data_IF_921418296686
#
_entry.id   IF_921418296686
#
_cell.length_a   1.000
_cell.length_b   1.000
_cell.length_c   1.000
_cell.angle_alpha   90.00
_cell.angle_beta   90.00
_cell.angle_gamma   90.00
#
_symmetry.space_group_name_H-M   'P 1'
#
loop_
_entity.id
_entity.type
_entity.pdbx_description
1 polymer ?
#
# COMPACT_ATOMS: atom_id res chain seq x y z
N UNK A 1 -20.49 -4.08 1.91
CA UNK A 1 -20.29 -5.24 1.38
C UNK A 1 -21.58 -6.05 1.19
N UNK A 2 -22.44 -5.34 1.70
CA UNK A 2 -24.13 -6.85 0.94
C UNK A 2 -24.08 -6.63 -1.05
N UNK A 3 -23.62 -5.21 -1.31
CA UNK A 3 -23.33 -5.35 -2.99
C UNK A 3 -22.28 -5.92 -3.67
N UNK A 4 -20.94 -5.77 -3.00
CA UNK A 4 -19.35 -6.66 -3.29
C UNK A 4 -20.14 -8.28 -2.74
N UNK A 5 -20.70 -8.47 -2.02
CA UNK A 5 -20.98 -10.34 -1.77
C UNK A 5 -21.85 -10.69 -2.81
N UNK A 6 -23.40 -9.72 -3.04
CA UNK A 6 -24.04 -10.13 -3.40
C UNK A 6 -23.57 -10.34 -5.25
N UNK A 7 -22.79 -9.18 -5.71
CA UNK A 7 -22.44 -9.59 -6.89
C UNK A 7 -21.22 -11.08 -6.99
N UNK A 8 -20.74 -11.25 -5.91
CA UNK A 8 -19.24 -12.41 -6.11
C UNK A 8 -20.71 -13.46 -5.92
N UNK A 9 -20.94 -13.95 -4.64
CA UNK A 9 -21.89 -14.88 -4.47
C UNK A 9 -23.18 -15.47 -5.74
N UNK A 10 -24.07 -14.08 -5.68
CA UNK A 10 -24.68 -14.60 -6.83
C UNK A 10 -24.27 -15.08 -8.40
N UNK A 11 -23.11 -14.33 -8.52
CA UNK A 11 -22.48 -14.97 -9.88
C UNK A 11 -21.83 -16.61 -9.45
N UNK A 12 -20.78 -16.60 -8.90
CA UNK A 12 -20.71 -18.19 -8.49
C UNK A 12 -21.47 -18.98 -8.20
N UNK A 13 -23.05 -18.72 -7.44
CA UNK A 13 -24.40 -19.23 -7.28
C UNK A 13 -25.31 -19.10 -8.76
N UNK A 14 -24.87 -18.45 -9.47
CA UNK A 14 -25.71 -18.28 -11.25
C UNK A 14 -24.77 -19.07 -12.12
N UNK A 15 -23.51 -19.08 -11.81
CA UNK A 15 -22.53 -20.21 -12.09
C UNK A 15 -22.91 -21.74 -11.99
N UNK A 16 -23.42 -21.99 -11.39
CA UNK A 16 -23.73 -23.31 -10.98
C UNK A 16 -25.35 -23.73 -11.89
N UNK A 17 -26.23 -23.14 -12.04
CA UNK A 17 -27.56 -23.40 -12.14
C UNK A 17 -28.27 -22.22 -13.98
N UNK A 18 -27.44 -23.05 -14.56
CA UNK A 18 -28.17 -22.07 -16.44
C UNK A 18 -29.72 -22.36 -16.21
N UNK A 19 -30.78 -22.82 -15.58
CA UNK A 19 -32.29 -22.21 -14.86
C UNK A 19 -32.47 -20.93 -15.11
N UNK A 20 -31.66 -20.12 -13.91
CA UNK A 20 -31.13 -18.85 -13.60
C UNK A 20 -30.69 -17.70 -14.39
N UNK A 21 -30.15 -18.27 -15.25
CA UNK A 21 -29.28 -17.59 -16.58
C UNK A 21 -29.68 -17.68 -17.58
N UNK A 22 -30.57 -17.72 -18.22
CA UNK A 22 -31.16 -18.11 -19.67
C UNK A 22 -30.20 -17.22 -20.57
N UNK A 23 -30.00 -17.70 -22.22
CA UNK A 23 -29.85 -17.13 -22.94
C UNK A 23 -29.91 -15.87 -23.53
N UNK A 24 -31.31 -16.09 -23.15
CA UNK A 24 -32.15 -14.43 -23.46
C UNK A 24 -31.59 -12.51 -22.22
N UNK A 25 -32.01 -13.85 -21.39
CA UNK A 25 -31.40 -13.00 -19.84
C UNK A 25 -29.64 -12.30 -19.81
N UNK A 26 -28.95 -13.40 -20.48
CA UNK A 26 -27.20 -13.14 -20.89
C UNK A 26 -27.23 -12.42 -21.97
N UNK A 27 -27.87 -11.96 -23.08
CA UNK A 27 -27.81 -11.16 -23.98
C UNK A 27 -28.45 -9.81 -23.58
N UNK A 28 -29.75 -9.66 -22.74
CA UNK A 28 -29.92 -8.49 -21.92
C UNK A 28 -28.81 -7.54 -20.85
N UNK A 29 -28.58 -8.71 -20.62
CA UNK A 29 -27.36 -8.34 -19.60
C UNK A 29 -26.25 -7.65 -20.10
N UNK A 30 -26.08 -8.63 -21.35
CA UNK A 30 -24.75 -7.78 -21.61
C UNK A 30 -25.15 -6.39 -22.33
N UNK A 31 -26.28 -6.52 -23.16
CA UNK A 31 -26.36 -5.43 -23.79
C UNK A 31 -26.64 -4.19 -23.00
N UNK A 32 -26.80 -4.37 -21.54
CA UNK A 32 -26.47 -2.96 -20.70
C UNK A 32 -25.98 -3.12 -19.60
N UNK A 33 -24.44 -3.89 -19.26
CA UNK A 33 -23.69 -4.13 -18.34
C UNK A 33 -22.45 -4.37 -18.94
N UNK A 34 -21.96 -4.27 -19.91
CA UNK A 34 -20.92 -5.08 -20.67
C UNK A 34 -19.83 -4.19 -20.83
N UNK A 35 -19.93 -2.87 -20.76
CA UNK A 35 -18.86 -1.62 -20.26
C UNK A 35 -18.43 -1.61 -19.30
N UNK A 36 -18.88 -2.32 -18.10
CA UNK A 36 -18.43 -2.52 -16.47
C UNK A 36 -17.38 -3.52 -16.50
N UNK A 37 -16.25 -3.55 -16.08
CA UNK A 37 -15.17 -4.45 -16.36
C UNK A 37 -15.71 -5.96 -15.27
N UNK A 38 -16.00 -5.39 -13.98
CA UNK A 38 -16.47 -7.13 -13.34
C UNK A 38 -17.32 -7.17 -13.78
N UNK A 39 -18.79 -7.05 -14.60
CA UNK A 39 -19.58 -7.41 -15.47
C UNK A 39 -19.48 -7.72 -16.37
N UNK A 40 -18.30 -7.73 -17.52
CA UNK A 40 -18.02 -7.88 -18.37
C UNK A 40 -17.27 -9.25 -18.25
N UNK A 41 -16.38 -9.27 -17.51
CA UNK A 41 -15.79 -10.69 -16.72
C UNK A 41 -16.48 -11.50 -16.62
N UNK A 42 -17.49 -11.37 -15.41
CA UNK A 42 -18.57 -12.56 -15.26
C UNK A 42 -19.75 -12.64 -16.03
N UNK A 43 -20.04 -12.34 -17.34
CA UNK A 43 -20.57 -12.53 -18.52
C UNK A 43 -19.86 -13.12 -19.43
N UNK A 44 -18.71 -12.94 -19.24
CA UNK A 44 -17.77 -13.84 -20.29
C UNK A 44 -17.52 -15.49 -19.59
N UNK A 45 -17.44 -15.18 -17.90
CA UNK A 45 -17.30 -16.94 -17.94
C UNK A 45 -18.49 -17.23 -17.86
N UNK A 46 -19.61 -16.86 -17.64
CA UNK A 46 -21.34 -17.50 -17.72
C UNK A 46 -21.45 -17.68 -19.05
N UNK A 47 -20.41 -17.29 -20.25
CA UNK A 47 -21.34 -17.57 -21.30
C UNK A 47 -20.49 -18.92 -21.85
N UNK A 48 -18.62 -19.45 -21.32
CA UNK A 48 -18.22 -20.55 -21.76
C UNK A 48 -17.22 -20.42 -20.26
N UNK A 49 -17.52 -22.05 -19.57
CA UNK A 49 -16.97 -21.96 -18.30
C UNK A 49 -15.63 -22.18 -18.50
N UNK A 50 -14.75 -22.39 -20.07
CA UNK A 50 -13.28 -22.83 -20.17
C UNK A 50 -12.69 -21.52 -20.22
N UNK A 51 -13.46 -20.33 -20.20
CA UNK A 51 -12.80 -18.94 -20.11
C UNK A 51 -12.56 -19.05 -18.91
N UNK A 52 -13.32 -19.74 -17.82
CA UNK A 52 -11.86 -19.33 -16.40
C UNK A 52 -10.81 -20.08 -16.41
N UNK A 53 -10.91 -21.08 -16.80
CA UNK A 53 -9.27 -21.75 -17.04
C UNK A 53 -8.66 -20.98 -18.34
N UNK A 54 -8.81 -20.35 -18.73
CA UNK A 54 -8.18 -19.48 -20.06
C UNK A 54 -7.72 -18.07 -19.30
N UNK A 55 -8.08 -17.96 -18.43
CA UNK A 55 -8.07 -16.81 -17.75
C UNK A 55 -7.15 -17.10 -16.32
N UNK A 56 -7.10 -17.89 -16.15
CA UNK A 56 -5.87 -18.27 -14.75
C UNK A 56 -5.29 -19.54 -15.38
N UNK A 57 -4.14 -18.77 -16.31
CA UNK A 57 -3.29 -19.89 -16.67
C UNK A 57 -1.91 -19.67 -15.70
N UNK A 58 -1.46 -20.67 -15.19
CA UNK A 58 -0.63 -20.38 -14.36
C UNK A 58 0.73 -20.64 -14.67
N UNK A 59 0.99 -20.59 -15.98
CA UNK A 59 2.40 -21.36 -16.78
C UNK A 59 2.50 -19.30 -17.22
N UNK A 60 1.33 -18.19 -17.43
CA UNK A 60 1.74 -16.90 -18.13
C UNK A 60 2.26 -15.87 -16.23
N UNK A 61 3.18 -15.64 -16.02
CA UNK A 61 3.73 -14.24 -15.26
C UNK A 61 2.16 -13.08 -15.52
N UNK A 62 1.95 -12.88 -16.53
CA UNK A 62 0.93 -11.75 -16.99
C UNK A 62 -0.27 -12.04 -16.92
N UNK A 63 -1.64 -11.72 -16.11
CA UNK A 63 -2.76 -12.32 -16.24
C UNK A 63 -3.07 -11.57 -17.28
N UNK A 64 -4.23 -12.47 -17.63
CA UNK A 64 -4.99 -11.86 -18.88
C UNK A 64 -5.28 -10.38 -18.74
N UNK A 65 -5.62 -9.53 -19.69
CA UNK A 65 -6.26 -8.21 -19.31
C UNK A 65 -7.60 -8.04 -19.09
N UNK A 66 -8.21 -9.19 -19.32
CA UNK A 66 -9.75 -8.89 -18.49
C UNK A 66 -9.53 -8.91 -17.12
N UNK A 67 -9.05 -9.77 -16.85
CA UNK A 67 -8.54 -10.03 -15.39
C UNK A 67 -8.05 -9.16 -14.73
N UNK A 68 -7.03 -8.40 -14.97
CA UNK A 68 -6.10 -7.48 -14.48
C UNK A 68 -7.32 -6.46 -14.72
N UNK A 69 -8.58 -6.05 -15.44
CA UNK A 69 -9.45 -4.62 -15.04
C UNK A 69 -10.11 -5.01 -14.07
N UNK A 70 -10.70 -6.17 -14.24
CA UNK A 70 -11.59 -6.47 -13.00
C UNK A 70 -10.63 -6.39 -11.33
N UNK A 71 -9.38 -6.48 -11.23
CA UNK A 71 -8.51 -6.78 -10.47
C UNK A 71 -8.24 -4.84 -10.20
N UNK A 72 -7.97 -3.98 -11.23
CA UNK A 72 -7.90 -2.81 -11.36
C UNK A 72 -9.25 -2.00 -10.53
N UNK A 73 -10.17 -2.19 -11.18
CA UNK A 73 -11.48 -1.80 -10.80
C UNK A 73 -11.42 -1.88 -9.19
N UNK A 74 -11.76 -3.33 -8.31
CA UNK A 74 -11.81 -3.84 -7.81
C UNK A 74 -10.73 -3.60 -6.49
N UNK A 75 -9.52 -3.27 -6.94
CA UNK A 75 -8.58 -2.61 -5.77
C UNK A 75 -8.84 -0.67 -5.98
N UNK A 76 -8.99 -0.47 -6.95
CA UNK A 76 -9.22 0.82 -6.92
C UNK A 76 -10.68 1.53 -6.04
N UNK A 77 -11.72 0.61 -5.78
CA UNK A 77 -13.21 1.08 -5.42
C UNK A 77 -12.96 0.27 -4.14
N UNK A 78 -11.88 -0.40 -3.32
CA UNK A 78 -11.88 -0.39 -1.92
C UNK A 78 -12.74 -2.17 -1.96
N UNK A 79 -12.90 -3.13 -3.10
CA UNK A 79 -13.59 -3.90 -3.08
C UNK A 79 -13.07 -5.46 -2.76
N UNK A 80 -12.39 -5.89 -1.65
CA UNK A 80 -11.85 -6.44 -0.58
C UNK A 80 -12.31 -8.19 -1.14
N UNK A 81 -13.38 -7.98 -0.89
CA UNK A 81 -13.71 -9.80 -0.81
C UNK A 81 -13.91 -10.31 -2.50
N UNK A 82 -14.00 -9.52 -3.44
CA UNK A 82 -14.47 -9.38 -4.78
C UNK A 82 -12.27 -10.05 -5.29
N UNK A 83 -11.62 -9.19 -4.58
CA UNK A 83 -10.13 -9.29 -4.34
C UNK A 83 -9.83 -10.06 -4.27
N UNK A 84 -10.26 -10.75 -2.74
CA UNK A 84 -9.63 -11.87 -2.00
C UNK A 84 -10.46 -13.17 -2.70
N UNK A 85 -11.37 -13.59 -3.44
CA UNK A 85 -12.00 -14.67 -4.46
C UNK A 85 -11.34 -14.74 -5.22
N UNK A 86 -10.87 -13.47 -6.14
CA UNK A 86 -10.22 -13.62 -7.55
C UNK A 86 -8.81 -14.15 -7.35
N UNK A 87 -8.15 -13.75 -6.14
CA UNK A 87 -7.02 -13.69 -5.77
C UNK A 87 -6.80 -15.53 -5.46
N UNK A 88 -7.13 -16.42 -4.96
CA UNK A 88 -7.34 -17.66 -4.52
C UNK A 88 -6.50 -18.34 -5.61
N UNK A 89 -6.88 -18.05 -6.69
CA UNK A 89 -6.46 -19.18 -8.18
C UNK A 89 -5.53 -18.79 -8.58
N UNK A 90 -4.50 -17.68 -8.72
CA UNK A 90 -3.48 -16.72 -8.50
C UNK A 90 -2.28 -17.22 -8.29
N UNK A 91 -0.97 -17.42 -8.96
CA UNK A 91 0.22 -17.67 -8.84
C UNK A 91 1.02 -16.21 -7.61
N UNK A 92 1.74 -16.23 -7.29
CA UNK A 92 2.34 -15.39 -6.00
C UNK A 92 3.13 -14.51 -6.94
N UNK A 93 3.79 -15.04 -8.38
CA UNK A 93 4.23 -13.91 -9.35
C UNK A 93 3.35 -13.10 -9.56
N UNK A 94 1.91 -13.47 -9.82
CA UNK A 94 0.62 -12.78 -10.77
C UNK A 94 0.66 -11.33 -9.50
N UNK A 95 0.35 -12.16 -8.42
CA UNK A 95 -0.43 -11.44 -7.24
C UNK A 95 0.91 -10.16 -7.29
N UNK A 96 2.03 -10.44 -7.13
CA UNK A 96 2.85 -9.37 -7.26
C UNK A 96 2.49 -8.68 -8.08
N UNK A 97 2.80 -9.12 -9.19
CA UNK A 97 2.54 -8.07 -10.62
C UNK A 97 1.15 -6.99 -10.66
N UNK A 98 0.29 -7.52 -10.74
CA UNK A 98 -1.32 -7.02 -9.94
C UNK A 98 -1.40 -6.15 -8.79
N UNK A 99 -0.34 -6.46 -7.93
CA UNK A 99 -0.57 -5.40 -6.56
C UNK A 99 0.48 -4.94 -6.90
N UNK A 100 1.76 -4.68 -7.50
CA UNK A 100 2.68 -3.90 -7.44
C UNK A 100 2.31 -2.41 -8.69
N UNK A 101 1.76 -2.77 -9.58
CA UNK A 101 0.84 -2.00 -10.55
C UNK A 101 -0.20 -1.27 -9.64
N UNK A 102 -0.84 -1.47 -9.15
CA UNK A 102 -1.99 -0.81 -8.31
C UNK A 102 -1.18 -0.28 -7.10
N UNK A 103 -0.60 -0.70 -6.31
CA UNK A 103 0.14 0.42 -5.48
C UNK A 103 0.29 1.65 -5.37
N UNK A 104 1.02 2.24 -6.24
CA UNK A 104 0.98 3.75 -6.38
C UNK A 104 -0.17 4.13 -6.58
N UNK A 105 -1.42 3.32 -6.85
CA UNK A 105 -2.61 3.95 -6.95
C UNK A 105 -3.52 4.37 -5.78
N UNK A 106 -3.07 3.24 -5.11
CA UNK A 106 -4.43 3.04 -3.74
C UNK A 106 -3.03 3.92 -2.46
N UNK A 107 -1.92 3.58 -2.33
CA UNK A 107 -1.18 3.62 -1.21
C UNK A 107 -1.35 5.15 -1.01
N UNK A 108 -0.89 5.57 -2.09
CA UNK A 108 -1.42 7.34 -1.62
C UNK A 108 -2.80 8.57 -1.80
N UNK A 109 -3.44 7.58 -2.17
CA UNK A 109 -4.77 8.39 -2.06
C UNK A 109 -5.59 7.90 -0.94
N UNK A 110 -5.22 6.83 -0.15
CA UNK A 110 -5.89 6.27 1.27
C UNK A 110 -7.41 6.07 1.31
N UNK A 111 -8.16 6.34 0.13
CA UNK A 111 -9.67 6.38 0.56
C UNK A 111 -10.16 4.66 0.90
N UNK A 112 -9.46 3.91 0.05
CA UNK A 112 -9.86 2.78 1.20
C UNK A 112 -8.67 2.20 1.80
N UNK A 113 -8.77 2.18 3.16
CA UNK A 113 -7.99 1.79 4.41
C UNK A 113 -7.62 0.35 4.28
N UNK A 114 -8.38 0.25 4.46
CA UNK A 114 -8.72 -1.82 4.33
C UNK A 114 -8.11 -2.36 3.11
N UNK A 115 -8.04 -2.18 2.13
CA UNK A 115 -7.19 -2.52 0.59
C UNK A 115 -5.83 -2.21 0.87
N UNK A 116 -5.51 -0.57 1.30
CA UNK A 116 -4.30 -0.61 1.25
C UNK A 116 -3.35 -1.40 2.42
N UNK A 117 -4.22 -1.66 3.43
CA UNK A 117 -3.58 -2.70 4.49
C UNK A 117 -3.01 -3.79 4.31
N UNK A 118 -4.42 -4.72 3.61
CA UNK A 118 -4.23 -6.03 2.80
C UNK A 118 -3.41 -6.29 1.46
N UNK A 119 -3.28 -4.99 0.77
CA UNK A 119 -1.99 -5.04 -0.19
C UNK A 119 -0.72 -4.93 0.56
N UNK A 120 -0.48 -4.17 1.43
CA UNK A 120 0.83 -4.50 1.67
C UNK A 120 1.08 -5.36 2.48
N UNK A 121 0.37 -6.15 3.41
CA UNK A 121 0.65 -7.88 4.00
C UNK A 121 1.06 -8.28 2.69
N UNK A 122 0.36 -8.63 2.01
CA UNK A 122 0.17 -9.43 0.92
C UNK A 122 1.81 -9.22 0.13
N UNK A 123 1.61 -8.18 -0.66
CA UNK A 123 3.07 -7.80 -1.12
C UNK A 123 4.28 -8.03 -0.72
N UNK A 124 4.47 -7.04 0.80
CA UNK A 124 5.47 -7.30 1.73
C UNK A 124 5.71 -9.08 1.90
N UNK A 125 4.87 -9.46 1.80
CA UNK A 125 4.98 -11.00 2.31
C UNK A 125 5.84 -12.01 1.19
N UNK A 126 5.40 -11.45 -0.17
CA UNK A 126 6.29 -11.94 -1.43
C UNK A 126 7.40 -11.21 -1.88
N UNK A 127 7.20 -9.87 -1.71
CA UNK A 127 8.30 -9.42 -2.19
C UNK A 127 9.05 -7.79 -1.19
N UNK A 128 9.33 -7.93 0.03
CA UNK A 128 9.70 -6.49 0.63
C UNK A 128 10.56 -5.63 -0.13
N UNK A 129 11.20 -6.00 -1.29
CA UNK A 129 12.21 -5.21 -1.96
C UNK A 129 11.67 -4.07 -3.09
N UNK A 130 11.03 -4.93 -3.60
CA UNK A 130 10.17 -4.35 -4.19
C UNK A 130 9.05 -3.35 -3.69
N UNK A 131 8.23 -3.60 -2.59
CA UNK A 131 7.32 -3.11 -1.85
C UNK A 131 8.14 -1.15 -1.45
N UNK A 132 9.23 -1.71 -1.08
CA UNK A 132 9.96 -0.75 -0.51
C UNK A 132 10.46 0.40 -1.66
N UNK A 133 11.02 -0.34 -2.75
CA UNK A 133 11.27 0.31 -3.84
C UNK A 133 10.37 1.42 -4.58
N UNK A 134 9.14 0.99 -4.48
CA UNK A 134 7.53 1.34 -5.23
C UNK A 134 7.15 2.47 -4.05
N UNK A 135 7.26 1.89 -2.74
CA UNK A 135 6.56 3.28 -1.66
C UNK A 135 8.19 4.32 -1.50
N UNK A 136 8.84 4.30 -1.83
CA UNK A 136 10.12 5.21 -1.23
C UNK A 136 10.06 6.33 -1.79
N UNK A 137 10.27 6.51 -3.18
CA UNK A 137 9.76 7.92 -3.97
C UNK A 137 8.67 9.13 -3.56
N UNK A 138 7.82 8.42 -3.50
CA UNK A 138 6.20 9.09 -3.29
C UNK A 138 6.46 9.66 -1.74
N UNK A 139 6.73 8.00 -1.06
CA UNK A 139 6.89 8.59 0.38
C UNK A 139 7.66 9.84 0.84
N UNK A 140 9.23 9.49 0.17
CA UNK A 140 9.79 10.66 0.71
C UNK A 140 9.87 11.78 0.26
N UNK A 141 9.18 11.81 -1.31
CA UNK A 141 8.42 13.27 -1.63
C UNK A 141 7.58 14.08 -0.87
N UNK A 142 6.85 13.00 0.04
CA UNK A 142 5.69 13.32 0.70
C UNK A 142 6.36 14.26 2.41
N UNK A 143 7.41 13.35 2.91
CA UNK A 143 8.24 13.72 3.79
C UNK A 143 9.09 15.04 3.24
N UNK A 144 9.85 15.92 2.41
CA UNK A 144 9.76 16.62 2.01
C UNK A 144 8.75 18.04 1.99
N UNK A 145 8.13 17.45 1.45
CA UNK A 145 6.63 18.43 1.11
C UNK A 145 6.16 19.05 2.69
N UNK A 146 6.43 18.15 3.88
CA UNK A 146 6.11 18.18 5.04
C UNK A 146 7.39 19.08 5.94
N UNK A 147 8.50 18.76 5.57
CA UNK A 147 9.69 19.28 5.97
C UNK A 147 10.19 20.78 5.76
N UNK A 148 9.16 21.03 4.31
CA UNK A 148 9.77 22.20 3.34
C UNK A 148 8.57 23.21 3.99
N UNK A 149 7.52 23.24 4.74
CA UNK A 149 6.56 23.86 4.89
C UNK A 149 5.64 25.05 6.05
N UNK A 150 7.95 25.34 6.16
CA UNK A 150 7.68 27.11 7.07
C UNK A 150 6.77 27.96 7.19
N UNK A 151 6.60 27.84 5.50
CA UNK A 151 6.04 29.77 4.66
C UNK A 151 4.46 29.44 4.47
N UNK A 152 4.38 27.96 4.90
CA UNK A 152 2.41 27.32 4.83
C UNK A 152 1.52 27.95 6.26
N UNK A 153 0.13 28.44 5.96
CA UNK A 153 -0.73 28.23 6.89
C UNK A 153 -0.75 26.88 7.94
N UNK A 154 -0.45 27.05 9.02
CA UNK A 154 -0.45 25.76 10.29
C UNK A 154 -1.70 24.51 9.65
N UNK A 155 -2.58 24.94 9.38
CA UNK A 155 -3.51 24.44 8.76
C UNK A 155 -3.39 23.26 7.74
N UNK A 156 -2.57 24.18 6.68
CA UNK A 156 -1.58 22.91 5.57
C UNK A 156 -0.53 22.28 6.02
N UNK A 157 -0.01 22.59 6.69
CA UNK A 157 1.11 21.88 7.44
C UNK A 157 0.65 20.65 7.99
N UNK A 158 -0.43 20.84 8.63
CA UNK A 158 -0.98 19.75 9.80
C UNK A 158 -1.75 18.80 9.38
N UNK A 159 -2.28 19.12 8.10
CA UNK A 159 -3.10 18.42 6.41
C UNK A 159 -1.80 17.73 5.68
N UNK A 160 -0.80 17.95 5.65
CA UNK A 160 0.75 17.61 5.21
C UNK A 160 1.27 16.72 5.91
N UNK A 161 1.37 16.59 7.63
CA UNK A 161 1.49 16.33 8.31
C UNK A 161 0.72 14.34 9.04
N UNK A 162 -0.33 14.90 8.55
CA UNK A 162 -1.82 13.96 9.41
C UNK A 162 -1.68 12.81 7.57
N UNK A 163 -1.42 13.41 6.55
CA UNK A 163 -1.68 12.70 5.36
C UNK A 163 -0.08 11.41 5.24
N UNK A 164 1.16 12.20 6.38
CA UNK A 164 2.26 11.31 6.40
C UNK A 164 1.83 10.03 7.38
N UNK A 165 1.65 10.89 8.42
CA UNK A 165 0.99 9.95 9.47
C UNK A 165 0.01 8.60 8.89
N UNK A 166 -0.76 9.71 8.14
CA UNK A 166 -2.13 8.02 7.61
C UNK A 166 -1.03 6.92 6.30
N UNK A 167 0.26 7.38 6.01
CA UNK A 167 0.50 6.06 5.26
C UNK A 167 1.39 4.89 6.29
N UNK A 168 2.02 5.99 6.93
CA UNK A 168 2.63 4.65 8.28
C UNK A 168 1.78 4.09 8.80
N UNK A 169 1.01 4.33 9.43
CA UNK A 169 -0.59 4.29 10.11
C UNK A 169 -1.22 2.63 9.59
N UNK A 170 -0.73 2.77 8.41
CA UNK A 170 -1.74 1.58 7.02
C UNK A 170 -0.70 1.01 6.43
N UNK A 171 0.68 0.69 6.76
CA UNK A 171 1.71 0.14 6.15
C UNK A 171 2.01 -0.77 7.26
N UNK A 172 2.01 -2.13 6.57
CA UNK A 172 2.88 -3.26 7.63
C UNK A 172 4.06 -2.94 8.58
N UNK A 173 4.12 -3.24 9.78
CA UNK A 173 5.66 -2.93 10.58
C UNK A 173 6.80 -3.24 9.61
N UNK A 174 7.05 -4.38 8.68
CA UNK A 174 8.30 -4.62 7.71
C UNK A 174 8.28 -3.34 6.94
N UNK A 175 7.22 -3.07 6.12
CA UNK A 175 7.06 -2.03 4.97
C UNK A 175 7.62 -0.62 5.76
N UNK A 176 7.23 -0.45 7.02
CA UNK A 176 7.65 0.90 8.05
C UNK A 176 8.85 0.86 7.80
N UNK A 177 9.71 -0.35 8.84
CA UNK A 177 10.90 -0.30 9.60
C UNK A 177 12.11 -0.23 7.74
N UNK A 178 11.51 -0.99 7.23
CA UNK A 178 12.48 -1.07 5.74
C UNK A 178 12.47 0.16 5.10
N UNK A 179 11.07 0.75 4.94
CA UNK A 179 11.35 2.48 4.52
C UNK A 179 11.91 3.64 5.11
N UNK A 180 11.64 3.37 6.44
CA UNK A 180 12.65 4.70 7.73
C UNK A 180 13.88 4.27 7.94
N UNK A 181 14.33 2.93 7.55
CA UNK A 181 15.94 2.69 7.24
C UNK A 181 16.25 2.77 5.79
N UNK A 182 15.66 3.31 5.16
CA UNK A 182 16.58 3.76 3.88
C UNK A 182 16.92 4.24 3.55
N UNK A 183 18.10 4.38 2.39
CA UNK A 183 19.48 5.48 2.01
C UNK A 183 19.87 5.97 3.24
N UNK A 184 20.01 5.08 4.48
CA UNK A 184 21.24 5.44 5.63
C UNK A 184 19.90 6.48 6.55
N UNK A 185 18.90 5.90 6.68
CA UNK A 185 17.97 6.62 7.87
C UNK A 185 17.65 8.56 7.05
N UNK A 186 17.56 8.36 6.36
CA UNK A 186 17.50 9.58 5.17
C UNK A 186 16.56 10.32 5.86
N UNK A 187 15.56 10.23 5.99
CA UNK A 187 13.98 10.52 6.52
C UNK A 187 14.45 11.31 7.89
N UNK A 188 15.36 11.13 8.94
CA UNK A 188 15.83 11.56 10.24
C UNK A 188 16.74 12.12 9.69
N UNK A 189 17.78 12.02 9.10
CA UNK A 189 18.88 13.37 8.64
C UNK A 189 18.15 14.06 8.31
N UNK A 190 17.50 14.36 7.39
CA UNK A 190 17.05 15.69 7.02
C UNK A 190 15.91 16.01 8.37
N UNK A 191 15.21 15.56 8.95
CA UNK A 191 13.90 16.15 9.73
C UNK A 191 15.32 17.00 10.95
N UNK A 192 16.72 16.42 10.79
CA UNK A 192 17.71 17.01 11.95
C UNK A 192 18.27 18.43 10.92
N UNK A 193 18.23 18.37 9.85
CA UNK A 193 18.86 19.18 9.28
C UNK A 193 17.73 20.98 9.07
N UNK A 194 16.78 20.41 8.95
CA UNK A 194 16.01 21.14 8.56
C UNK A 194 15.04 21.49 9.90
N UNK A 195 15.33 20.98 11.17
CA UNK A 195 15.22 21.28 12.87
C UNK A 195 14.06 21.07 12.84
N UNK A 196 13.15 19.67 12.45
CA UNK A 196 12.19 19.39 11.93
C UNK A 196 11.23 18.01 13.59
N UNK A 197 11.56 18.79 14.52
CA UNK A 197 10.85 17.75 15.29
C UNK A 197 9.50 16.62 15.26
N UNK A 198 8.54 16.73 14.68
CA UNK A 198 7.24 16.54 14.94
C UNK A 198 7.17 15.49 13.91
N UNK A 199 7.80 15.16 12.65
CA UNK A 199 8.27 14.08 11.64
C UNK A 199 9.41 13.63 12.03
N UNK A 200 10.35 13.87 12.96
CA UNK A 200 11.40 13.05 13.63
C UNK A 200 11.14 12.34 14.40
N UNK A 201 9.86 12.42 15.62
CA UNK A 201 9.35 11.73 16.33
C UNK A 201 8.35 10.67 16.15
N UNK A 202 7.50 11.29 14.86
CA UNK A 202 6.69 10.37 14.19
C UNK A 202 7.81 9.05 13.40
N UNK A 203 8.69 9.38 13.42
CA UNK A 203 9.40 8.33 12.46
C UNK A 203 10.03 7.42 13.68
N UNK A 204 10.56 7.84 14.85
CA UNK A 204 11.27 7.37 16.00
C UNK A 204 9.99 6.16 16.30
N UNK A 205 8.40 6.81 16.46
CA UNK A 205 7.87 5.53 17.16
C UNK A 205 7.87 4.47 16.55
N UNK A 206 7.86 4.58 15.24
CA UNK A 206 7.41 3.38 14.02
C UNK A 206 8.69 2.39 14.15
N UNK A 207 10.04 2.34 14.40
CA UNK A 207 11.43 2.02 14.51
C UNK A 207 11.59 1.53 16.32
N UNK A 208 10.93 2.10 17.22
CA UNK A 208 11.18 2.24 18.92
C UNK A 208 11.29 0.38 19.24
N UNK A 209 10.68 -0.20 18.68
CA UNK A 209 10.79 -1.84 18.94
C UNK A 209 11.82 -2.71 18.34
N UNK A 210 12.91 -1.77 17.94
CA UNK A 210 14.23 -2.28 17.22
C UNK A 210 15.24 -1.80 17.87
N UNK A 211 16.21 -2.09 18.38
CA UNK A 211 17.91 -1.92 18.88
C UNK A 211 18.30 -1.61 17.93
N UNK A 212 18.71 -2.28 16.55
CA UNK A 212 19.05 -2.43 15.11
C UNK A 212 18.92 -1.16 14.84
N UNK A 213 17.66 -0.89 14.62
CA UNK A 213 17.29 0.30 13.61
C UNK A 213 17.51 1.68 14.31
N UNK A 214 17.07 1.76 16.35
CA UNK A 214 17.28 2.88 16.40
C UNK A 214 18.92 3.22 16.93
N UNK A 215 20.09 2.40 16.99
CA UNK A 215 21.24 2.40 16.68
C UNK A 215 21.99 2.82 15.40
N UNK A 216 21.02 2.00 14.57
CA UNK A 216 21.34 2.94 13.12
C UNK A 216 20.97 4.30 13.03
N UNK A 217 19.79 4.58 13.12
CA UNK A 217 19.47 6.17 13.13
C UNK A 217 20.27 6.82 13.82
N UNK A 218 20.67 6.78 15.37
CA UNK A 218 21.59 7.39 15.82
C UNK A 218 22.89 7.35 15.80
N UNK A 219 23.66 6.50 15.03
CA UNK A 219 24.72 6.77 14.56
C UNK A 219 24.91 7.63 13.30
N UNK A 220 23.92 8.12 12.59
CA UNK A 220 23.47 8.84 11.48
C UNK A 220 23.55 10.02 12.15
N UNK A 221 22.39 10.37 13.13
CA UNK A 221 22.31 11.77 13.75
C UNK A 221 23.65 11.95 14.72
N UNK A 222 24.60 10.96 15.12
CA UNK A 222 25.66 11.17 15.40
C UNK A 222 26.85 12.83 14.91
N UNK A 223 26.92 11.58 13.58
CA UNK A 223 27.74 11.97 12.43
C UNK A 223 27.48 13.45 12.02
N UNK A 224 26.16 14.05 12.32
CA UNK A 224 25.20 15.40 11.96
C UNK A 224 25.83 16.24 13.16
N UNK A 225 26.23 15.78 14.47
CA UNK A 225 26.29 16.49 15.04
C UNK A 225 28.00 16.91 15.70
N UNK A 226 28.32 15.79 15.56
CA UNK A 226 29.97 15.79 15.14
C UNK A 226 30.39 17.16 14.07
N UNK A 227 30.25 16.96 13.13
CA UNK A 227 30.14 17.90 12.15
C UNK A 227 29.28 19.05 12.05
N UNK A 228 28.82 19.81 13.76
CA UNK A 228 28.24 20.65 13.24
C UNK A 228 28.90 21.20 14.99
N UNK A 229 29.51 20.76 15.46
CA UNK A 229 30.88 21.10 16.70
C UNK A 229 29.53 20.98 17.88
N UNK A 230 28.21 20.31 18.34
CA UNK A 230 27.63 20.17 19.45
C UNK A 230 26.33 21.08 19.54
N UNK A 231 26.11 21.60 17.97
CA UNK A 231 24.83 22.47 17.87
C UNK A 231 23.54 21.98 18.77
N UNK A 232 23.15 22.64 20.18
CA UNK A 232 22.00 22.60 20.71
C UNK A 232 20.80 22.37 19.85
N UNK A 233 20.68 22.38 18.53
CA UNK A 233 19.22 21.91 17.55
C UNK A 233 19.63 20.55 17.30
N UNK A 234 20.81 19.69 17.64
CA UNK A 234 21.12 18.74 17.13
C UNK A 234 20.98 17.89 18.21
N UNK A 235 20.61 18.45 19.88
CA UNK A 235 20.97 17.74 20.83
C UNK A 235 19.32 17.20 21.27
N UNK A 236 18.55 17.85 20.90
CA UNK A 236 17.18 17.45 21.00
C UNK A 236 16.82 15.85 20.24
N UNK A 237 17.44 15.96 18.97
CA UNK A 237 17.09 14.79 18.52
C UNK A 237 17.71 13.77 19.11
N UNK A 238 18.84 13.82 18.97
CA UNK A 238 20.07 12.62 19.60
C UNK A 238 19.66 12.20 21.19
N UNK A 239 19.33 13.14 22.16
CA UNK A 239 18.21 12.29 23.19
C UNK A 239 17.44 11.83 22.76
N UNK A 240 16.54 12.22 22.08
CA UNK A 240 15.14 11.37 22.01
C UNK A 240 15.57 10.08 21.36
N UNK A 241 16.67 9.76 20.57
CA UNK A 241 17.02 8.08 20.13
C UNK A 241 17.28 7.44 21.25
N UNK A 242 18.35 8.12 22.21
CA UNK A 242 19.04 7.22 23.59
C UNK A 242 18.29 6.61 24.38
N UNK A 243 17.36 7.89 24.65
CA UNK A 243 16.14 8.09 25.76
C UNK A 243 15.37 6.10 25.44
N UNK A 244 14.87 6.21 23.65
CA UNK A 244 14.25 5.14 23.58
C UNK A 244 14.60 4.02 23.90
N UNK A 245 16.15 4.01 23.43
CA UNK A 245 17.69 3.12 23.42
C UNK A 245 17.28 2.46 24.55
N UNK A 246 17.56 3.21 25.75
CA UNK A 246 17.94 2.56 27.15
C UNK A 246 16.26 2.29 27.91
N UNK A 247 15.19 2.53 26.81
CA UNK A 247 13.88 2.22 27.40
C UNK A 247 13.52 0.81 26.89
N UNK A 248 14.19 0.26 26.09
CA UNK A 248 13.97 -1.18 25.59
C UNK A 248 15.35 -2.07 25.70
N UNK A 249 16.07 -1.68 26.80
CA UNK A 249 16.86 -3.00 27.62
C UNK A 249 16.12 -3.00 28.46
#
# INVERSE_FOLDING_TARGET
MKFQWACCYAMDEMLEDDRIFDKNRRRAFRAKLDAHPVYHFWLCVLEDRREWERLYRPDRLIVDQQLMLVFRFAITHGFLELVHRLWGDLTEGQIETIGFLSWKTICFNVQHTEMVRFLCRVLCRININGMVRLSWDNFYHKVQQTLESDEMPREEQMKRFHKLESLLVNWCPELRKAVLSRENFRVFTDSVYRNKAEPFLLFLDYIEGSNRLLGGARKEVERIWERKMGSEKVRFFRQQLIRRQTANE
#
